data_IF_243299286840
#
_entry.id   IF_243299286840
#
_cell.length_a   1.000
_cell.length_b   1.000
_cell.length_c   1.000
_cell.angle_alpha   90.00
_cell.angle_beta   90.00
_cell.angle_gamma   90.00
#
_symmetry.space_group_name_H-M   'P 1'
#
loop_
_entity.id
_entity.type
_entity.pdbx_description
1 polymer ?
#
# COMPACT_ATOMS: atom_id res chain seq x y z
N UNK A 1 -35.71 17.55 -13.07
CA UNK A 1 -34.65 16.66 -13.01
C UNK A 1 -34.41 16.39 -14.00
N UNK A 2 -33.44 16.48 -15.39
CA UNK A 2 -33.72 15.53 -16.57
C UNK A 2 -32.80 14.47 -16.72
N UNK A 3 -33.49 13.56 -18.11
CA UNK A 3 -32.44 12.37 -18.01
C UNK A 3 -30.85 12.36 -17.93
N UNK A 4 -30.39 13.13 -18.07
CA UNK A 4 -28.92 13.91 -18.29
C UNK A 4 -28.31 14.28 -17.11
N UNK A 5 -28.95 14.83 -16.08
CA UNK A 5 -28.96 15.12 -14.63
C UNK A 5 -28.68 13.57 -14.10
N UNK A 6 -29.93 12.43 -14.32
CA UNK A 6 -30.01 11.50 -13.88
C UNK A 6 -28.72 10.64 -14.41
N UNK A 7 -28.54 10.47 -15.17
CA UNK A 7 -27.01 10.22 -15.80
C UNK A 7 -26.31 10.37 -15.25
N UNK A 8 -25.38 11.55 -14.68
CA UNK A 8 -25.08 12.26 -14.47
C UNK A 8 -24.54 12.20 -13.15
N UNK A 9 -25.63 11.88 -12.09
CA UNK A 9 -25.89 11.39 -10.71
C UNK A 9 -25.34 9.66 -10.86
N UNK A 10 -25.33 9.45 -11.74
CA UNK A 10 -25.36 7.64 -12.18
C UNK A 10 -23.87 7.69 -12.17
N UNK A 11 -23.31 7.87 -13.39
CA UNK A 11 -21.77 7.80 -13.29
C UNK A 11 -21.11 8.56 -12.55
N UNK A 12 -21.92 9.33 -11.74
CA UNK A 12 -20.43 9.84 -10.38
C UNK A 12 -20.50 8.85 -9.05
N UNK A 13 -21.52 8.44 -8.75
CA UNK A 13 -21.80 7.26 -8.29
C UNK A 13 -21.26 5.88 -8.35
N UNK A 14 -20.68 5.79 -9.79
CA UNK A 14 -19.71 4.52 -10.44
C UNK A 14 -18.50 5.16 -10.08
N UNK A 15 -18.33 5.66 -10.48
CA UNK A 15 -16.77 6.51 -10.60
C UNK A 15 -16.43 6.28 -8.85
N UNK A 16 -17.28 7.12 -8.31
CA UNK A 16 -17.24 6.98 -6.75
C UNK A 16 -17.16 5.47 -6.09
N UNK A 17 -17.91 4.50 -6.61
CA UNK A 17 -17.81 3.19 -6.37
C UNK A 17 -16.64 2.24 -6.27
N UNK A 18 -15.97 2.61 -7.84
CA UNK A 18 -14.78 1.98 -8.45
C UNK A 18 -13.66 2.70 -7.92
N UNK A 19 -13.79 3.90 -7.14
CA UNK A 19 -12.22 4.46 -6.69
C UNK A 19 -12.54 3.55 -5.55
N UNK A 20 -13.15 3.61 -4.59
CA UNK A 20 -13.52 2.98 -2.95
C UNK A 20 -13.25 1.23 -3.21
N UNK A 21 -13.64 0.58 -4.47
CA UNK A 21 -12.93 -0.71 -4.76
C UNK A 21 -11.76 -0.62 -5.00
N UNK A 22 -11.39 0.10 -5.65
CA UNK A 22 -9.47 -0.11 -5.92
C UNK A 22 -8.47 0.82 -5.06
N UNK A 23 -9.31 1.01 -3.70
CA UNK A 23 -8.43 1.61 -2.72
C UNK A 23 -8.67 0.48 -1.94
N UNK A 24 -9.69 -0.21 -1.55
CA UNK A 24 -9.59 -2.01 -0.85
C UNK A 24 -8.50 -2.75 -1.35
N UNK A 25 -8.73 -3.05 -2.87
CA UNK A 25 -7.92 -3.79 -3.90
C UNK A 25 -6.56 -3.66 -3.05
N UNK A 26 -6.26 -2.29 -3.26
CA UNK A 26 -4.77 -1.76 -2.55
C UNK A 26 -4.26 -2.39 -1.63
N UNK A 27 -5.02 -1.75 -0.27
CA UNK A 27 -5.40 -2.15 0.87
C UNK A 27 -4.79 -3.55 1.37
N UNK A 28 -6.07 -4.64 0.59
CA UNK A 28 -5.64 -5.54 0.67
C UNK A 28 -4.45 -6.55 0.34
N UNK A 29 -4.06 -6.13 -1.13
CA UNK A 29 -2.45 -6.83 -1.51
C UNK A 29 -1.34 -5.86 -0.45
N UNK A 30 -1.66 -4.96 0.00
CA UNK A 30 -0.31 -4.45 0.63
C UNK A 30 -0.77 -5.39 2.08
N UNK A 31 -1.86 -5.52 2.58
CA UNK A 31 -1.93 -6.54 3.70
C UNK A 31 -1.36 -8.20 3.12
N UNK A 32 -1.63 -8.53 2.48
CA UNK A 32 -1.26 -9.99 1.84
C UNK A 32 0.42 -9.93 1.87
N UNK A 33 1.26 -8.56 1.22
CA UNK A 33 2.43 -8.96 1.11
C UNK A 33 2.89 -8.38 2.76
N UNK A 34 2.62 -7.66 3.56
CA UNK A 34 2.81 -7.97 4.52
C UNK A 34 3.33 -8.61 5.44
N UNK A 35 2.33 -9.54 5.33
CA UNK A 35 2.09 -10.71 6.16
C UNK A 35 3.48 -11.90 5.81
N UNK A 36 3.25 -12.04 4.50
CA UNK A 36 4.93 -12.91 3.28
C UNK A 36 6.00 -12.03 4.04
N UNK A 37 5.56 -10.61 3.84
CA UNK A 37 6.97 -10.39 4.17
C UNK A 37 7.97 -10.56 6.02
N UNK A 38 9.01 -11.21 5.64
CA UNK A 38 9.70 -10.90 7.81
C UNK A 38 10.87 -9.67 7.53
N UNK A 39 9.22 -8.94 7.91
CA UNK A 39 10.17 -7.34 8.82
C UNK A 39 9.66 -7.67 9.68
N UNK A 40 10.89 -6.46 10.49
CA UNK A 40 10.51 -6.01 11.91
C UNK A 40 8.81 -5.72 12.13
N UNK A 41 7.99 -6.36 13.37
CA UNK A 41 6.63 -5.13 13.74
C UNK A 41 6.72 -4.41 13.72
N UNK A 42 8.22 -3.51 14.51
CA UNK A 42 7.92 -1.62 14.08
C UNK A 42 7.88 -1.20 12.81
N UNK A 43 8.70 -1.57 11.81
CA UNK A 43 8.37 -1.20 10.33
C UNK A 43 7.33 -1.76 9.63
N UNK A 44 6.35 -2.77 10.38
CA UNK A 44 5.43 -3.53 9.95
C UNK A 44 4.02 -2.17 10.28
N UNK A 45 4.11 -1.77 11.74
CA UNK A 45 3.28 -0.57 12.15
C UNK A 45 3.56 0.59 11.11
N UNK A 46 4.60 1.06 11.35
CA UNK A 46 4.62 2.51 10.18
C UNK A 46 4.39 2.23 9.19
N UNK A 47 4.12 0.96 8.71
CA UNK A 47 3.94 1.03 7.22
C UNK A 47 2.23 0.65 7.26
N UNK A 48 1.91 0.11 7.79
CA UNK A 48 0.11 0.09 8.22
C UNK A 48 -0.42 1.15 8.39
N UNK A 49 0.23 2.15 9.08
CA UNK A 49 -0.33 3.34 9.84
C UNK A 49 0.13 4.38 8.50
N UNK A 50 0.90 4.22 7.21
CA UNK A 50 0.96 5.17 6.10
C UNK A 50 -0.41 5.03 5.30
N UNK A 51 -1.35 6.13 4.56
CA UNK A 51 -1.67 5.97 3.98
C UNK A 51 -1.09 5.20 2.71
N UNK A 52 -2.64 4.68 1.46
CA UNK A 52 -2.00 3.88 0.52
C UNK A 52 -1.92 5.11 -0.53
N UNK A 53 -0.76 5.07 -1.19
CA UNK A 53 -0.41 5.60 -2.64
C UNK A 53 -1.42 5.20 -3.12
N UNK A 54 -2.12 6.41 -3.85
CA UNK A 54 -3.37 6.30 -5.09
C UNK A 54 -2.64 7.13 -5.85
N UNK A 55 -1.69 7.32 -6.20
CA UNK A 55 -0.80 8.39 -7.23
C UNK A 55 -0.32 7.48 -8.43
N UNK A 56 -0.63 6.12 -8.36
CA UNK A 56 -0.45 4.82 -9.23
C UNK A 56 0.56 4.47 -9.71
N UNK A 57 1.39 4.78 -8.44
CA UNK A 57 3.36 4.58 -8.79
C UNK A 57 3.05 3.08 -8.32
N UNK A 58 2.30 2.11 -7.21
CA UNK A 58 2.33 0.98 -6.86
C UNK A 58 1.53 0.78 -5.94
N UNK A 59 1.96 -0.11 -5.41
CA UNK A 59 1.33 -0.73 -3.77
C UNK A 59 1.54 0.21 -2.70
N UNK A 60 2.83 0.83 -2.44
CA UNK A 60 3.10 1.69 -1.49
C UNK A 60 3.68 3.60 -1.98
N UNK A 61 3.59 3.83 -1.42
CA UNK A 61 4.41 5.57 -1.82
C UNK A 61 5.66 5.36 -2.45
N UNK A 62 5.82 6.31 -3.44
CA UNK A 62 7.73 6.12 -3.35
C UNK A 62 8.42 6.82 -2.39
N UNK A 63 7.39 7.75 -1.41
CA UNK A 63 8.10 7.79 -0.54
C UNK A 63 9.05 6.22 0.63
N UNK A 64 8.05 5.37 0.34
CA UNK A 64 8.21 4.23 0.96
C UNK A 64 9.20 3.05 0.41
N UNK A 65 9.49 3.30 -0.75
CA UNK A 65 10.54 2.67 -1.50
C UNK A 65 11.49 2.73 -0.39
N UNK A 66 12.08 4.22 -0.23
CA UNK A 66 13.01 4.58 0.76
C UNK A 66 13.65 3.10 2.26
N UNK A 67 11.74 3.52 2.46
CA UNK A 67 11.86 2.77 3.64
C UNK A 67 12.01 1.43 3.59
N UNK A 68 11.62 0.76 2.39
CA UNK A 68 12.27 -0.89 2.60
C UNK A 68 13.03 -1.07 1.96
N UNK A 69 13.94 0.01 1.09
CA UNK A 69 15.67 -0.85 0.17
C UNK A 69 15.97 0.12 2.08
N UNK A 70 15.49 0.59 3.25
CA UNK A 70 16.71 0.62 4.16
C UNK A 70 15.59 -0.84 5.00
N UNK A 71 14.88 -1.50 4.99
CA UNK A 71 14.98 -2.44 5.94
C UNK A 71 15.30 -3.82 4.92
N UNK A 72 15.64 -3.83 4.01
CA UNK A 72 16.35 -4.73 2.86
C UNK A 72 17.52 -4.19 3.53
N UNK A 73 18.16 -3.47 3.63
CA UNK A 73 20.07 -3.39 3.89
C UNK A 73 20.11 -3.62 5.65
N UNK A 74 19.22 -3.47 6.11
CA UNK A 74 19.13 -3.67 7.56
C UNK A 74 19.15 -5.18 7.75
N UNK A 75 18.16 -6.22 7.23
CA UNK A 75 18.27 -7.13 6.74
C UNK A 75 19.65 -7.97 6.70
N UNK A 76 19.98 -7.48 5.83
CA UNK A 76 21.70 -7.87 4.72
C UNK A 76 22.51 -7.72 6.59
N UNK A 77 22.73 -6.32 6.89
CA UNK A 77 23.76 -6.58 7.61
C UNK A 77 22.99 -6.97 9.25
N UNK A 78 22.02 -7.06 9.52
CA UNK A 78 21.65 -8.68 10.51
C UNK A 78 21.98 -9.72 9.91
N UNK A 79 21.76 -10.18 8.81
CA UNK A 79 22.25 -11.34 8.66
C UNK A 79 24.12 -11.82 8.69
N UNK A 80 24.83 -10.41 8.24
CA UNK A 80 25.79 -10.64 7.69
C UNK A 80 26.84 -10.71 9.41
N UNK A 81 26.23 -10.33 10.16
CA UNK A 81 26.63 -10.18 11.71
C UNK A 81 25.96 -11.48 12.48
N UNK A 82 25.37 -11.95 12.06
CA UNK A 82 24.45 -13.15 12.21
C UNK A 82 25.30 -14.57 12.17
N UNK A 83 26.44 -14.54 11.38
CA UNK A 83 27.03 -15.60 10.29
C UNK A 83 28.75 -15.30 11.23
N UNK A 84 28.87 -14.68 12.17
CA UNK A 84 29.96 -14.74 12.72
C UNK A 84 30.37 -15.00 14.35
N UNK A 85 29.15 -15.94 14.32
CA UNK A 85 29.21 -16.83 15.91
C UNK A 85 29.35 -17.83 15.80
#
# INVERSE_FOLDING_TARGET
MSLIDYEMIAACHVAVTASKQIAIAIHLRRQAWLRTASILDNARNRIEDSPPSLDGEGLFASTMDGALDNLMKMRETVSSYGYQG
#
